data_IF_305004880329
#
_entry.id   IF_305004880329
#
_cell.length_a   1.000
_cell.length_b   1.000
_cell.length_c   1.000
_cell.angle_alpha   90.00
_cell.angle_beta   90.00
_cell.angle_gamma   90.00
#
_symmetry.space_group_name_H-M   'P 1'
#
loop_
_entity.id
_entity.type
_entity.pdbx_description
1 polymer ?
#
# COMPACT_ATOMS: atom_id res chain seq x y z
N UNK A 1 -5.91 -16.07 14.24
CA UNK A 1 -6.82 -15.98 13.56
C UNK A 1 -6.49 -14.34 13.11
N UNK A 2 -6.23 -14.54 11.59
CA UNK A 2 -6.00 -12.78 11.10
C UNK A 2 -7.26 -11.64 11.36
N UNK A 3 -6.92 -11.12 12.10
CA UNK A 3 -7.84 -9.43 12.45
C UNK A 3 -8.40 -9.16 11.30
N UNK A 4 -9.90 -8.68 10.97
CA UNK A 4 -10.47 -7.96 10.10
C UNK A 4 -9.42 -6.91 9.09
N UNK A 5 -9.12 -5.90 10.08
CA UNK A 5 -8.09 -5.35 9.82
C UNK A 5 -7.10 -5.60 9.00
N UNK A 6 -6.21 -6.40 9.30
CA UNK A 6 -5.08 -7.51 8.66
C UNK A 6 -5.59 -7.88 6.99
N UNK A 7 -6.95 -8.64 7.15
CA UNK A 7 -7.31 -9.09 6.07
C UNK A 7 -7.77 -7.69 4.84
N UNK A 8 -8.25 -6.74 5.32
CA UNK A 8 -8.32 -5.37 4.35
C UNK A 8 -7.27 -4.79 4.22
N UNK A 9 -6.26 -4.56 5.01
CA UNK A 9 -4.83 -4.48 4.67
C UNK A 9 -4.17 -5.08 3.42
N UNK A 10 -4.12 -6.32 3.86
CA UNK A 10 -3.47 -7.12 2.91
C UNK A 10 -3.67 -7.11 1.54
N UNK A 11 -5.22 -6.89 1.61
CA UNK A 11 -6.16 -7.35 0.06
C UNK A 11 -6.02 -6.00 -0.55
N UNK A 12 -5.49 -5.07 0.35
CA UNK A 12 -5.16 -3.77 -0.67
C UNK A 12 -4.03 -3.19 -1.18
N UNK A 13 -3.18 -4.05 -0.57
CA UNK A 13 -1.65 -4.07 -1.35
C UNK A 13 -1.57 -5.19 -1.50
N UNK A 14 -1.93 -6.33 -1.97
CA UNK A 14 -1.94 -7.17 -3.14
C UNK A 14 -2.70 -6.90 -4.17
N UNK A 15 -3.71 -5.91 -4.15
CA UNK A 15 -4.50 -5.21 -5.41
C UNK A 15 -2.88 -4.00 -6.11
N UNK A 16 -2.98 -3.09 -4.76
CA UNK A 16 -1.91 -2.35 -4.96
C UNK A 16 -0.26 -2.43 -5.95
N UNK A 17 -0.21 -3.68 -5.54
CA UNK A 17 0.95 -4.65 -6.35
C UNK A 17 0.80 -5.10 -7.51
N UNK A 18 -0.41 -5.77 -7.54
CA UNK A 18 -1.09 -6.12 -8.70
C UNK A 18 -0.66 -5.28 -9.88
N UNK A 19 -1.65 -4.51 -9.33
CA UNK A 19 -1.21 -3.22 -10.47
C UNK A 19 -0.52 -2.50 -10.61
N UNK A 20 0.31 -2.11 -9.97
CA UNK A 20 1.47 -1.42 -10.35
C UNK A 20 2.64 -2.65 -11.08
N UNK A 21 1.87 -4.20 -10.74
CA UNK A 21 3.41 -5.02 -11.61
C UNK A 21 2.59 -5.20 -13.18
N UNK A 22 1.01 -4.64 -13.14
CA UNK A 22 0.45 -5.21 -14.47
C UNK A 22 1.14 -3.48 -15.35
N UNK A 23 1.10 -2.48 -14.77
CA UNK A 23 1.49 -0.77 -15.33
C UNK A 23 3.35 -1.44 -16.18
N UNK A 24 4.26 -1.77 -14.70
CA UNK A 24 5.32 -2.21 -14.98
C UNK A 24 5.70 -2.77 -16.20
N UNK A 25 4.83 -3.91 -16.53
CA UNK A 25 4.81 -5.16 -17.96
C UNK A 25 4.39 -4.18 -18.67
N UNK A 26 3.29 -3.92 -18.77
CA UNK A 26 2.47 -3.12 -19.95
C UNK A 26 2.98 -2.00 -20.19
N UNK A 27 3.84 -1.27 -19.68
CA UNK A 27 4.60 0.15 -20.17
C UNK A 27 5.99 -0.22 -21.03
N UNK A 28 5.60 0.45 -22.12
CA UNK A 28 7.06 0.81 -23.15
C UNK A 28 8.12 1.61 -22.80
N UNK A 29 7.39 2.92 -21.94
CA UNK A 29 7.92 4.36 -22.03
C UNK A 29 9.37 4.25 -20.92
N UNK A 30 10.20 4.83 -21.29
CA UNK A 30 11.53 5.19 -20.49
C UNK A 30 11.01 5.19 -18.63
N UNK A 31 12.39 4.74 -18.24
CA UNK A 31 12.23 4.88 -16.78
C UNK A 31 11.44 5.91 -16.48
N UNK A 32 12.44 6.87 -16.79
CA UNK A 32 11.45 8.33 -15.57
C UNK A 32 10.35 8.74 -16.37
N UNK A 33 10.13 8.63 -17.65
CA UNK A 33 8.34 8.53 -17.75
C UNK A 33 7.68 7.52 -17.14
N UNK A 34 7.77 6.44 -17.41
CA UNK A 34 7.61 5.32 -16.52
C UNK A 34 7.03 5.51 -15.12
N UNK A 35 7.87 5.93 -14.41
CA UNK A 35 8.31 6.22 -13.23
C UNK A 35 7.13 8.05 -12.99
N UNK A 36 6.70 8.76 -13.60
CA UNK A 36 5.91 9.79 -13.89
C UNK A 36 4.33 9.37 -14.04
N UNK A 37 4.22 8.49 -14.90
CA UNK A 37 2.91 8.11 -15.19
C UNK A 37 2.16 6.88 -14.23
N UNK A 38 3.15 6.53 -13.45
CA UNK A 38 2.84 5.46 -12.58
C UNK A 38 1.40 5.32 -12.01
N UNK A 39 0.53 4.76 -11.66
CA UNK A 39 -0.49 4.98 -11.26
C UNK A 39 -0.45 5.18 -10.06
N UNK A 40 -1.33 6.07 -9.93
CA UNK A 40 -1.60 6.86 -8.34
C UNK A 40 -2.39 5.83 -7.52
N UNK A 41 -2.16 5.88 -6.20
CA UNK A 41 -2.80 5.45 -5.23
C UNK A 41 -4.29 5.57 -5.47
N UNK A 42 -5.59 4.94 -4.95
CA UNK A 42 -7.08 5.55 -5.13
C UNK A 42 -7.23 6.79 -4.18
N UNK A 43 -7.82 7.80 -5.12
CA UNK A 43 -8.08 8.77 -3.90
C UNK A 43 -9.28 8.80 -3.49
N UNK A 44 -9.91 7.80 -3.19
CA UNK A 44 -11.47 7.63 -2.68
C UNK A 44 -11.18 7.82 -1.27
N UNK A 45 -12.56 8.21 -0.25
CA UNK A 45 -13.15 8.61 1.02
C UNK A 45 -12.08 7.36 1.73
N UNK A 46 -12.63 5.99 1.22
CA UNK A 46 -12.25 4.64 1.54
C UNK A 46 -11.29 4.29 1.75
N UNK A 47 -9.84 4.59 0.96
CA UNK A 47 -8.88 4.38 0.74
C UNK A 47 -8.16 5.37 1.42
N UNK A 48 -8.54 6.46 1.80
CA UNK A 48 -7.83 7.66 2.84
C UNK A 48 -8.03 6.74 4.29
N UNK A 49 -9.24 6.36 4.34
CA UNK A 49 -9.01 5.61 5.71
C UNK A 49 -8.22 4.58 6.49
N UNK A 50 -8.64 3.33 5.01
CA UNK A 50 -7.34 2.07 5.14
C UNK A 50 -5.93 2.75 5.75
N UNK A 51 -5.41 3.84 4.84
CA UNK A 51 -4.10 4.07 4.62
C UNK A 51 -4.22 4.56 6.09
N UNK A 52 -4.99 5.47 6.99
CA UNK A 52 -4.64 5.86 7.99
C UNK A 52 -4.24 4.74 9.29
N UNK A 53 -5.45 3.90 8.83
CA UNK A 53 -5.52 2.37 9.84
C UNK A 53 -3.96 2.08 9.75
N UNK A 54 -3.73 1.85 8.54
CA UNK A 54 -2.35 1.06 8.51
C UNK A 54 -0.91 1.98 8.88
N UNK A 55 -1.26 3.31 9.00
CA UNK A 55 -0.20 4.08 9.59
C UNK A 55 -0.32 3.81 11.11
N UNK A 56 -1.67 3.61 11.85
CA UNK A 56 -1.65 2.97 13.04
C UNK A 56 -1.20 2.05 13.30
N UNK A 57 -1.65 0.84 12.86
CA UNK A 57 -1.21 -0.16 12.95
C UNK A 57 0.26 -0.38 13.08
N UNK A 58 1.17 0.19 11.59
CA UNK A 58 2.34 0.53 11.54
C UNK A 58 3.41 1.09 12.96
N UNK A 59 2.56 2.34 13.01
CA UNK A 59 3.32 2.66 14.54
C UNK A 59 3.08 2.08 15.11
N UNK A 60 2.02 1.37 15.88
CA UNK A 60 1.55 0.36 16.84
C UNK A 60 2.88 -0.55 16.35
N UNK A 61 3.22 -1.06 15.63
CA UNK A 61 4.28 -2.18 15.78
C UNK A 61 5.73 -1.05 15.89
N UNK A 62 5.94 -0.43 15.36
CA UNK A 62 7.83 0.24 15.61
C UNK A 62 7.61 0.33 16.76
N UNK A 63 6.39 1.28 17.42
CA UNK A 63 6.50 1.72 19.22
C UNK A 63 6.72 0.26 19.93
N UNK A 64 6.36 -0.60 19.72
CA UNK A 64 6.62 -2.20 20.37
C UNK A 64 7.66 -2.66 20.45
N UNK A 65 8.31 -2.29 18.66
CA UNK A 65 9.27 -3.17 18.57
C UNK A 65 10.72 -2.05 18.88
N UNK A 66 10.40 -0.70 19.58
CA UNK A 66 11.93 0.03 19.51
C UNK A 66 11.66 -0.52 21.60
N UNK A 67 10.14 -0.10 21.92
CA UNK A 67 10.30 -0.96 23.27
C UNK A 67 10.81 -2.03 24.11
N UNK A 68 11.17 -2.95 23.00
CA UNK A 68 11.70 -4.29 23.56
C UNK A 68 12.98 -4.06 22.97
N UNK A 69 13.97 -3.37 22.80
CA UNK A 69 15.13 -3.54 22.63
C UNK A 69 15.52 -2.88 23.66
#
# INVERSE_FOLDING_TARGET
MMSTLAQLINAYLEESGARHYRYWKASRLPIRERYKRRPKPKSRPRDRVLKRLMQINMSQFTNFTWFKR
#
